data_IF_170474180859
#
_entry.id   IF_170474180859
#
_cell.length_a   1.000
_cell.length_b   1.000
_cell.length_c   1.000
_cell.angle_alpha   90.00
_cell.angle_beta   90.00
_cell.angle_gamma   90.00
#
_symmetry.space_group_name_H-M   'P 1'
#
loop_
_entity.id
_entity.type
_entity.pdbx_description
1 polymer ?
#
# COMPACT_ATOMS: atom_id res chain seq x y z
N UNK A 1 54.93 41.89 6.43
CA UNK A 1 55.80 41.62 4.69
C UNK A 1 55.51 40.50 4.13
N UNK A 2 55.41 40.73 2.79
CA UNK A 2 55.23 39.97 1.64
C UNK A 2 53.80 38.94 1.31
N UNK A 3 52.98 39.75 0.35
CA UNK A 3 51.68 39.54 -0.26
C UNK A 3 52.48 37.87 -0.64
N UNK A 4 51.48 36.93 -0.87
CA UNK A 4 51.37 36.06 -1.92
C UNK A 4 50.13 35.53 -2.85
N UNK A 5 50.17 36.01 -3.86
CA UNK A 5 48.80 35.61 -5.01
C UNK A 5 48.65 33.94 -5.26
N UNK A 6 48.18 33.33 -5.32
CA UNK A 6 48.22 32.13 -6.20
C UNK A 6 47.08 32.40 -7.02
N UNK A 7 47.99 31.62 -8.30
CA UNK A 7 46.78 32.18 -10.12
C UNK A 7 45.45 30.85 -10.29
N UNK A 8 44.55 30.90 -10.91
CA UNK A 8 43.65 30.58 -11.33
C UNK A 8 44.74 29.73 -13.26
N UNK A 9 44.49 28.39 -12.79
CA UNK A 9 44.96 27.27 -14.00
C UNK A 9 43.73 26.77 -14.16
N UNK A 10 43.05 26.87 -15.18
CA UNK A 10 42.10 26.13 -15.86
C UNK A 10 42.84 25.29 -17.06
N UNK A 11 42.51 24.00 -16.92
CA UNK A 11 42.50 23.13 -18.30
C UNK A 11 41.77 22.63 -18.28
N UNK A 12 41.13 22.78 -19.15
CA UNK A 12 39.81 22.03 -19.72
C UNK A 12 39.98 21.28 -21.05
N UNK A 13 40.15 20.31 -21.27
CA UNK A 13 39.85 19.56 -22.61
C UNK A 13 38.90 18.49 -22.06
N UNK A 14 37.64 18.44 -23.54
CA UNK A 14 37.01 16.96 -23.66
C UNK A 14 37.59 16.45 -24.32
N UNK A 15 37.27 14.79 -24.62
CA UNK A 15 37.15 14.27 -25.86
C UNK A 15 35.97 12.88 -25.71
N UNK A 16 35.68 13.29 -27.08
CA UNK A 16 34.52 12.29 -27.27
C UNK A 16 34.18 11.16 -28.33
N UNK A 17 33.72 9.89 -28.46
CA UNK A 17 34.00 8.82 -29.21
C UNK A 17 33.06 7.54 -28.90
N UNK A 18 31.90 7.64 -29.36
CA UNK A 18 30.97 7.51 -30.30
C UNK A 18 31.16 6.83 -31.35
N UNK A 19 30.51 5.33 -31.97
CA UNK A 19 29.74 4.78 -32.80
C UNK A 19 29.09 3.60 -32.35
N UNK A 20 27.62 3.90 -32.88
CA UNK A 20 27.08 4.07 -34.27
C UNK A 20 27.93 3.00 -35.18
N UNK A 21 27.55 1.74 -35.96
CA UNK A 21 25.86 1.27 -36.74
C UNK A 21 25.72 0.08 -37.19
N UNK A 22 24.49 -0.42 -37.95
CA UNK A 22 23.25 -0.42 -37.14
C UNK A 22 22.53 -1.72 -37.45
N UNK A 23 21.69 -1.62 -37.87
CA UNK A 23 20.73 -2.56 -39.05
C UNK A 23 19.90 -4.23 -38.77
N UNK A 24 18.90 -3.81 -38.28
CA UNK A 24 17.37 -5.19 -39.26
C UNK A 24 17.23 -6.72 -39.15
N UNK A 25 16.25 -6.96 -39.45
CA UNK A 25 15.67 -8.02 -40.11
C UNK A 25 14.74 -9.19 -38.42
N UNK A 26 13.47 -8.75 -38.16
CA UNK A 26 12.05 -9.47 -38.49
C UNK A 26 12.84 -10.88 -38.28
N UNK A 27 12.11 -11.92 -37.54
CA UNK A 27 11.46 -13.54 -37.66
C UNK A 27 10.61 -13.65 -37.04
N UNK A 28 8.87 -14.03 -36.90
CA UNK A 28 8.71 -15.36 -37.93
C UNK A 28 8.79 -16.74 -37.43
N UNK A 29 8.43 -16.96 -36.57
CA UNK A 29 7.91 -18.29 -36.36
C UNK A 29 6.66 -18.88 -37.03
N UNK A 30 6.36 -20.35 -37.77
CA UNK A 30 5.44 -20.79 -38.63
C UNK A 30 4.67 -21.36 -38.17
N UNK A 31 3.21 -21.25 -38.70
CA UNK A 31 1.57 -21.63 -38.99
C UNK A 31 1.91 -23.81 -39.45
N UNK A 32 1.83 -24.35 -38.90
CA UNK A 32 0.81 -25.81 -38.78
C UNK A 32 0.46 -26.34 -37.87
N UNK A 33 -0.50 -26.06 -37.39
CA UNK A 33 -1.89 -26.40 -37.87
C UNK A 33 -2.35 -28.41 -38.43
N UNK A 34 -3.81 -28.96 -37.63
CA UNK A 34 -4.13 -29.70 -37.99
C UNK A 34 -3.91 -31.28 -37.34
N UNK A 35 -4.95 -31.74 -36.15
CA UNK A 35 -6.30 -32.58 -35.93
C UNK A 35 -6.39 -33.67 -37.25
N UNK A 36 -6.95 -34.48 -37.37
CA UNK A 36 -7.14 -35.47 -36.17
C UNK A 36 -6.56 -36.80 -36.03
N UNK A 37 -7.27 -37.71 -35.25
CA UNK A 37 -8.52 -38.44 -34.96
C UNK A 37 -8.26 -39.37 -33.64
N UNK A 38 -8.95 -40.40 -33.10
CA UNK A 38 -9.72 -41.09 -32.10
C UNK A 38 -8.49 -42.96 -32.21
N UNK A 39 -8.88 -43.81 -31.66
CA UNK A 39 -10.00 -43.93 -30.72
C UNK A 39 -9.12 -44.79 -29.18
N UNK A 40 -10.23 -44.97 -28.25
CA UNK A 40 -10.78 -46.20 -27.56
C UNK A 40 -9.20 -46.51 -26.50
N UNK A 41 -9.84 -46.87 -25.02
CA UNK A 41 -9.54 -47.99 -24.08
C UNK A 41 -8.66 -48.02 -22.86
N UNK A 42 -9.67 -47.22 -21.93
CA UNK A 42 -9.60 -48.15 -20.77
C UNK A 42 -8.83 -48.26 -19.50
N UNK A 43 -9.73 -48.13 -18.23
CA UNK A 43 -8.80 -47.78 -16.81
C UNK A 43 -8.09 -46.97 -16.39
N UNK A 44 -8.06 -46.35 -14.77
CA UNK A 44 -8.20 -46.90 -13.95
C UNK A 44 -8.71 -45.74 -13.25
N UNK A 45 -9.05 -45.43 -11.55
CA UNK A 45 -9.79 -44.92 -10.92
C UNK A 45 -9.19 -43.46 -10.40
N UNK A 46 -10.33 -42.35 -9.37
CA UNK A 46 -11.27 -43.30 -8.85
C UNK A 46 -12.00 -42.03 -8.51
N UNK A 47 -13.32 -41.77 -8.32
CA UNK A 47 -14.45 -40.95 -8.32
C UNK A 47 -15.09 -40.88 -7.10
N UNK A 48 -15.70 -40.16 -6.23
CA UNK A 48 -16.36 -40.23 -4.74
C UNK A 48 -16.89 -38.84 -4.61
N UNK A 49 -17.45 -38.05 -5.11
CA UNK A 49 -18.74 -37.92 -4.92
C UNK A 49 -19.83 -38.48 -3.93
N UNK A 50 -20.30 -38.05 -2.64
CA UNK A 50 -21.82 -38.14 -2.95
C UNK A 50 -22.47 -38.17 -0.98
N UNK A 51 -23.74 -37.16 -1.27
CA UNK A 51 -24.54 -38.08 -0.35
C UNK A 51 -24.52 -37.71 1.09
N UNK A 52 -25.17 -36.77 1.92
CA UNK A 52 -26.06 -36.37 3.29
C UNK A 52 -26.98 -37.08 3.34
N UNK A 53 -27.07 -38.57 3.73
CA UNK A 53 -27.57 -38.81 4.77
C UNK A 53 -27.51 -39.04 6.57
N UNK A 54 -28.82 -38.82 6.60
CA UNK A 54 -28.83 -38.52 8.34
C UNK A 54 -29.67 -39.80 8.89
N UNK A 55 -28.47 -40.40 9.94
CA UNK A 55 -29.09 -41.48 11.36
C UNK A 55 -28.62 -41.45 12.54
N UNK A 56 -29.36 -41.24 13.22
CA UNK A 56 -28.82 -41.44 14.66
C UNK A 56 -28.21 -42.30 15.56
N UNK A 57 -27.57 -41.91 16.58
CA UNK A 57 -27.02 -42.68 17.75
C UNK A 57 -26.42 -41.65 18.35
N UNK A 58 -26.43 -41.98 19.77
CA UNK A 58 -25.84 -41.30 20.77
C UNK A 58 -24.71 -41.20 21.22
N UNK A 59 -23.51 -40.57 20.75
CA UNK A 59 -22.50 -39.62 21.89
C UNK A 59 -22.17 -38.54 21.62
N UNK A 60 -22.79 -37.61 23.11
CA UNK A 60 -21.99 -36.48 22.93
C UNK A 60 -20.54 -36.55 23.29
N UNK A 61 -19.69 -36.67 22.97
CA UNK A 61 -18.79 -36.49 22.99
C UNK A 61 -18.49 -34.79 22.85
N UNK A 62 -18.77 -34.03 24.15
CA UNK A 62 -18.67 -32.58 24.42
C UNK A 62 -17.50 -32.21 23.69
N UNK A 63 -17.41 -31.41 22.12
CA UNK A 63 -16.32 -31.43 21.42
C UNK A 63 -16.45 -29.61 21.90
N UNK A 64 -16.28 -28.92 23.16
CA UNK A 64 -16.14 -28.02 23.26
C UNK A 64 -15.22 -26.93 22.30
N UNK A 65 -16.53 -26.58 21.35
CA UNK A 65 -15.41 -25.07 20.46
C UNK A 65 -15.57 -24.44 21.04
N UNK A 66 -13.95 -24.05 21.88
CA UNK A 66 -13.43 -22.76 22.45
C UNK A 66 -13.19 -22.02 20.98
N UNK A 67 -14.17 -21.06 20.78
CA UNK A 67 -14.08 -20.32 20.12
C UNK A 67 -12.89 -19.52 20.68
N UNK A 68 -11.43 -19.03 20.16
CA UNK A 68 -10.24 -18.96 20.63
C UNK A 68 -10.74 -17.43 20.57
N UNK A 69 -11.20 -16.56 21.92
CA UNK A 69 -11.54 -15.09 21.65
C UNK A 69 -10.17 -14.51 20.90
N UNK A 70 -11.21 -13.42 20.17
CA UNK A 70 -10.45 -12.16 19.19
C UNK A 70 -9.52 -11.57 20.08
N UNK A 71 -8.17 -11.90 20.31
CA UNK A 71 -7.11 -11.13 21.19
C UNK A 71 -7.96 -9.56 21.18
N UNK A 72 -7.88 -9.08 19.81
CA UNK A 72 -8.21 -7.60 19.67
C UNK A 72 -9.41 -7.07 20.04
N UNK A 73 -10.05 -8.28 20.67
CA UNK A 73 -11.68 -7.65 21.08
C UNK A 73 -11.90 -6.61 21.95
N UNK A 74 -11.01 -6.69 22.86
CA UNK A 74 -11.11 -5.65 23.79
C UNK A 74 -10.13 -4.28 23.35
N UNK A 75 -9.89 -4.05 22.35
CA UNK A 75 -9.34 -2.69 21.65
C UNK A 75 -10.43 -1.86 20.58
N UNK A 76 -9.91 -0.74 20.39
CA UNK A 76 -11.23 -0.01 19.92
C UNK A 76 -10.78 -0.31 18.24
N UNK A 77 -12.09 -0.56 17.57
CA UNK A 77 -12.01 -1.12 16.45
C UNK A 77 -11.33 -0.38 14.88
N UNK A 78 -11.60 1.25 15.50
CA UNK A 78 -10.54 2.52 15.12
C UNK A 78 -8.89 2.21 15.14
N UNK A 79 -8.92 1.84 16.50
CA UNK A 79 -7.25 1.42 16.59
C UNK A 79 -6.77 0.49 15.65
N UNK A 80 -7.52 -0.80 15.75
CA UNK A 80 -6.94 -1.94 14.66
C UNK A 80 -7.10 -1.68 13.85
N UNK A 81 -8.21 -0.79 12.94
CA UNK A 81 -7.88 -0.31 11.33
C UNK A 81 -6.75 0.45 11.68
N UNK A 82 -6.40 1.58 12.48
CA UNK A 82 -5.00 2.53 12.34
C UNK A 82 -3.79 1.77 12.38
N UNK A 83 -3.48 0.48 13.52
CA UNK A 83 -2.82 -0.42 12.85
C UNK A 83 -2.54 -1.03 11.85
N UNK A 84 -3.48 -1.71 11.40
CA UNK A 84 -3.32 -2.68 10.50
C UNK A 84 -3.43 -1.57 9.03
N UNK A 85 -3.83 -0.35 8.90
CA UNK A 85 -3.58 0.72 7.59
C UNK A 85 -1.93 0.74 7.62
N UNK A 86 -1.06 0.79 8.89
CA UNK A 86 0.33 0.90 9.37
C UNK A 86 1.30 0.19 8.86
N UNK A 87 0.49 -1.35 9.54
CA UNK A 87 1.08 -2.60 9.10
C UNK A 87 1.75 -2.89 7.33
N UNK A 88 0.51 -2.63 6.81
CA UNK A 88 0.03 -2.75 5.33
C UNK A 88 0.96 -1.33 4.48
N UNK A 89 0.46 -0.01 4.59
CA UNK A 89 1.09 0.72 3.73
C UNK A 89 1.88 1.96 4.48
N UNK A 90 2.55 1.75 5.87
CA UNK A 90 3.19 2.53 6.47
C UNK A 90 5.36 2.60 5.94
N UNK A 91 5.39 2.95 5.66
CA UNK A 91 7.32 3.42 5.20
C UNK A 91 8.21 2.29 6.04
N UNK A 92 7.96 2.61 7.36
CA UNK A 92 8.67 1.57 8.54
C UNK A 92 7.46 0.75 9.05
N UNK A 93 7.77 0.17 9.12
CA UNK A 93 6.20 -1.13 10.11
C UNK A 93 6.33 -0.66 11.61
N UNK A 94 8.03 -1.13 12.22
CA UNK A 94 8.30 -0.75 13.26
C UNK A 94 8.76 0.66 13.45
N UNK A 95 8.11 1.45 15.10
CA UNK A 95 8.22 3.10 15.26
C UNK A 95 8.23 2.64 16.32
N UNK A 96 8.81 4.22 16.82
CA UNK A 96 8.86 4.41 18.19
C UNK A 96 7.58 5.16 19.09
N UNK A 97 6.99 5.15 17.99
CA UNK A 97 5.58 6.32 17.86
C UNK A 97 4.54 6.07 17.02
N UNK A 98 3.28 5.56 17.35
CA UNK A 98 2.25 6.18 15.55
C UNK A 98 1.55 6.88 16.15
N UNK A 99 1.65 8.36 15.89
CA UNK A 99 0.60 9.26 15.66
C UNK A 99 -0.59 9.45 14.43
N UNK A 100 -1.74 9.47 15.05
CA UNK A 100 -3.01 9.37 14.41
C UNK A 100 -3.18 10.88 14.35
N UNK A 101 -4.21 11.62 13.16
CA UNK A 101 -4.88 12.88 13.27
C UNK A 101 -5.84 12.91 11.77
N UNK A 102 -7.07 13.03 12.98
CA UNK A 102 -8.10 13.36 12.02
C UNK A 102 -8.37 14.65 11.55
N UNK A 103 -8.21 14.58 10.14
CA UNK A 103 -8.64 15.68 9.18
C UNK A 103 -9.89 15.95 8.76
N UNK A 104 -10.59 17.11 8.84
CA UNK A 104 -12.07 17.23 8.32
C UNK A 104 -11.97 17.87 6.78
N UNK A 105 -13.34 16.45 6.45
CA UNK A 105 -13.96 17.60 4.89
C UNK A 105 -13.74 18.69 4.90
N UNK A 106 -13.30 19.40 3.51
CA UNK A 106 -12.91 20.89 3.39
C UNK A 106 -12.19 21.47 3.49
N UNK A 107 -10.98 20.39 4.40
CA UNK A 107 -9.60 21.30 5.10
C UNK A 107 -8.75 21.39 3.57
N UNK A 108 -7.91 22.13 3.18
CA UNK A 108 -7.09 21.69 2.36
C UNK A 108 -5.79 21.27 3.05
N UNK A 109 -5.29 20.13 1.39
CA UNK A 109 -4.70 19.75 1.27
C UNK A 109 -2.90 20.26 1.86
N UNK A 110 -2.72 21.60 0.80
CA UNK A 110 -2.01 22.33 1.34
C UNK A 110 -2.19 24.00 1.76
N UNK A 111 -2.03 23.88 3.47
CA UNK A 111 -2.87 24.92 3.54
C UNK A 111 -2.05 26.59 3.55
N UNK A 112 -0.94 26.19 2.82
CA UNK A 112 0.28 27.03 2.26
C UNK A 112 -0.22 27.39 1.09
N UNK A 113 -0.91 27.14 0.27
CA UNK A 113 -0.72 27.38 -1.39
C UNK A 113 -2.64 27.88 -1.81
N UNK A 114 -2.08 28.77 -2.14
CA UNK A 114 -3.88 29.12 -2.90
C UNK A 114 -4.46 28.50 -3.70
N UNK A 115 -3.92 27.95 -4.39
CA UNK A 115 -4.76 26.64 -5.57
C UNK A 115 -4.84 25.45 -4.98
N UNK A 116 -4.81 25.17 -3.70
CA UNK A 116 -4.82 23.77 -2.98
C UNK A 116 -6.11 23.53 -3.17
N UNK A 117 -6.66 22.06 -3.60
CA UNK A 117 -7.97 21.54 -3.33
C UNK A 117 -7.79 21.16 -1.98
N UNK A 118 -9.01 21.01 -1.33
CA UNK A 118 -9.74 20.36 -0.26
C UNK A 118 -9.79 18.43 -0.29
N UNK A 119 -9.68 18.23 0.92
CA UNK A 119 -9.87 16.94 1.03
C UNK A 119 -11.55 16.51 0.68
N UNK A 120 -12.42 16.22 0.25
CA UNK A 120 -14.18 15.69 -0.24
C UNK A 120 -14.65 15.15 0.90
N UNK A 121 -14.19 14.36 2.15
CA UNK A 121 -14.40 13.45 3.00
C UNK A 121 -13.49 13.76 4.47
N UNK A 122 -13.91 13.16 5.21
CA UNK A 122 -12.77 13.24 6.26
C UNK A 122 -11.99 12.28 6.11
N UNK A 123 -10.63 12.52 6.98
CA UNK A 123 -9.43 11.47 6.67
C UNK A 123 -8.68 11.55 7.87
N UNK A 124 -8.34 10.41 7.93
CA UNK A 124 -7.36 10.06 9.40
C UNK A 124 -5.67 10.08 8.50
N UNK A 125 -4.72 10.86 9.00
CA UNK A 125 -3.52 10.96 8.71
C UNK A 125 -2.54 10.37 9.86
N UNK A 126 -2.03 8.78 9.48
CA UNK A 126 -1.22 8.03 9.88
C UNK A 126 0.59 8.53 10.24
N UNK A 127 1.01 9.17 10.94
CA UNK A 127 2.74 9.16 11.01
C UNK A 127 4.04 8.74 12.17
N UNK A 128 4.71 8.08 11.49
CA UNK A 128 5.84 7.90 12.71
C UNK A 128 6.26 8.90 13.18
N UNK A 129 7.03 8.63 14.41
CA UNK A 129 7.77 9.83 15.24
C UNK A 129 9.07 10.05 14.26
N UNK A 130 9.56 9.64 13.42
CA UNK A 130 10.39 9.93 12.27
C UNK A 130 10.12 10.55 10.58
N UNK A 131 10.26 11.24 10.26
CA UNK A 131 10.46 11.76 9.38
C UNK A 131 10.79 10.64 8.08
N UNK A 132 11.59 9.78 7.96
CA UNK A 132 12.21 8.31 7.48
C UNK A 132 10.58 7.33 7.41
N UNK A 133 9.71 7.60 8.41
CA UNK A 133 8.49 6.42 8.75
C UNK A 133 7.80 6.82 7.70
N UNK A 134 7.84 7.97 7.20
CA UNK A 134 6.62 8.41 6.19
C UNK A 134 5.33 9.11 7.12
N UNK A 135 4.34 9.10 6.21
CA UNK A 135 2.59 8.96 6.86
C UNK A 135 1.59 8.20 5.74
N UNK A 136 0.95 7.71 5.68
CA UNK A 136 -0.27 7.57 5.14
C UNK A 136 -1.86 8.09 5.56
N UNK A 137 -2.40 9.02 4.15
CA UNK A 137 -3.32 9.87 4.41
C UNK A 137 -4.92 8.79 4.02
N UNK A 138 -5.73 8.70 4.69
CA UNK A 138 -6.85 7.70 3.85
C UNK A 138 -8.00 8.37 4.84
N UNK A 139 -9.28 7.78 4.22
CA UNK A 139 -10.39 7.45 4.64
C UNK A 139 -11.04 6.14 4.77
N UNK A 140 -11.68 5.89 5.69
CA UNK A 140 -12.53 4.45 6.23
C UNK A 140 -13.91 4.07 5.94
N UNK A 141 -13.72 3.49 4.81
CA UNK A 141 -15.13 2.92 3.84
C UNK A 141 -16.40 2.05 5.24
N UNK A 142 -15.55 1.83 6.05
CA UNK A 142 -16.34 1.07 7.38
C UNK A 142 -16.68 -0.83 6.70
N UNK A 143 -16.66 -1.33 5.25
CA UNK A 143 -16.58 -2.44 5.29
C UNK A 143 -15.70 -3.60 5.21
N UNK A 144 -14.46 -2.70 5.52
CA UNK A 144 -12.96 -3.60 5.04
C UNK A 144 -12.35 -2.40 4.25
N UNK A 145 -12.63 -1.51 3.47
CA UNK A 145 -12.10 -1.02 2.41
C UNK A 145 -11.65 0.46 2.97
N UNK A 146 -10.15 0.60 2.41
CA UNK A 146 -10.21 2.65 2.60
C UNK A 146 -9.79 3.01 1.26
N UNK A 147 -10.01 4.63 1.44
CA UNK A 147 -9.61 5.11 -0.10
C UNK A 147 -8.23 5.82 0.15
N UNK A 148 -7.02 5.82 -0.08
CA UNK A 148 -5.87 6.43 0.13
C UNK A 148 -5.29 6.97 -0.89
N UNK A 149 -4.89 8.18 -0.03
CA UNK A 149 -5.01 9.18 -0.97
C UNK A 149 -3.00 9.91 -1.20
N UNK A 150 -2.73 10.11 -2.08
CA UNK A 150 -1.01 10.54 -1.80
C UNK A 150 -0.82 11.88 -1.82
N UNK A 151 -1.24 12.39 -0.48
CA UNK A 151 -0.69 13.54 0.06
C UNK A 151 0.56 13.14 1.05
N UNK A 152 1.47 14.06 0.46
CA UNK A 152 2.95 14.19 1.34
C UNK A 152 3.32 15.01 2.60
N UNK A 153 3.34 14.18 3.56
CA UNK A 153 4.05 14.81 4.93
C UNK A 153 4.38 16.03 5.03
N UNK A 154 5.01 16.41 3.91
CA UNK A 154 5.92 17.73 3.93
C UNK A 154 5.89 18.43 2.39
N UNK A 155 5.20 19.79 2.39
CA UNK A 155 5.25 20.26 0.93
C UNK A 155 6.39 21.12 0.54
N UNK A 156 7.71 20.24 -0.01
CA UNK A 156 8.44 21.28 -0.15
C UNK A 156 9.26 21.48 -1.50
N UNK A 157 7.83 21.67 -2.37
CA UNK A 157 7.70 22.19 -3.33
C UNK A 157 7.72 23.15 -4.34
N UNK A 158 7.58 24.12 -5.10
CA UNK A 158 7.18 25.05 -5.48
C UNK A 158 6.11 25.78 -5.50
N UNK A 159 5.07 26.78 -4.84
CA UNK A 159 3.75 27.81 -4.51
C UNK A 159 3.66 28.56 -5.57
N UNK A 160 2.54 28.75 -5.72
CA UNK A 160 1.47 27.74 -6.14
C UNK A 160 1.97 26.93 -7.29
N UNK A 161 0.93 25.76 -6.57
CA UNK A 161 1.75 24.82 -7.76
C UNK A 161 0.65 24.59 -8.73
N UNK A 162 -0.58 25.31 -8.60
CA UNK A 162 -1.76 25.29 -9.73
C UNK A 162 -3.15 23.96 -9.10
N UNK A 163 -4.38 24.15 -9.82
CA UNK A 163 -5.30 23.79 -8.93
C UNK A 163 -5.12 22.06 -9.93
N UNK A 164 -4.71 22.04 -10.76
CA UNK A 164 -4.73 20.54 -11.70
C UNK A 164 -3.64 19.67 -10.83
N UNK A 165 -3.16 19.91 -10.01
CA UNK A 165 -2.00 19.62 -8.99
C UNK A 165 -2.82 18.88 -8.21
N UNK A 166 -3.25 19.83 -7.40
CA UNK A 166 -3.85 18.91 -6.13
C UNK A 166 -5.32 18.39 -6.93
N UNK A 167 -5.59 18.57 -7.75
CA UNK A 167 -6.94 17.88 -7.88
C UNK A 167 -6.35 16.34 -8.53
N UNK A 168 -5.33 16.43 -9.30
CA UNK A 168 -4.57 15.35 -9.75
C UNK A 168 -4.74 14.47 -8.20
N UNK A 169 -4.26 14.85 -7.27
CA UNK A 169 -4.14 14.04 -6.09
C UNK A 169 -5.43 13.44 -5.28
N UNK A 170 -6.77 14.45 -5.45
CA UNK A 170 -8.29 13.62 -5.24
C UNK A 170 -8.43 12.40 -6.46
N UNK A 171 -8.22 13.11 -7.83
CA UNK A 171 -8.59 11.86 -8.85
C UNK A 171 -7.83 10.42 -8.96
N UNK A 172 -6.52 10.64 -8.10
CA UNK A 172 -6.15 9.34 -8.19
C UNK A 172 -6.13 9.04 -6.71
N UNK A 173 -7.39 8.59 -6.25
CA UNK A 173 -7.68 8.61 -4.83
C UNK A 173 -7.56 6.66 -5.36
N UNK A 174 -7.01 6.01 -4.47
CA UNK A 174 -7.11 4.32 -4.80
C UNK A 174 -7.93 4.07 -3.79
N UNK A 175 -8.92 2.71 -3.79
CA UNK A 175 -9.89 2.10 -3.13
C UNK A 175 -9.01 0.92 -2.98
N UNK A 176 -8.60 0.51 -1.33
CA UNK A 176 -8.18 -0.72 -1.00
C UNK A 176 -8.67 -1.38 0.09
N UNK A 177 -8.58 -2.68 -0.13
CA UNK A 177 -8.87 -3.82 1.00
C UNK A 177 -7.73 -3.56 1.73
N UNK A 178 -8.29 -3.71 3.59
CA UNK A 178 -7.08 -3.52 4.50
C UNK A 178 -7.51 -5.17 5.21
N UNK A 179 -5.86 -5.43 5.00
CA UNK A 179 -5.88 -6.72 5.59
C UNK A 179 -6.02 -6.89 6.56
N UNK A 180 -6.62 -7.97 7.18
CA UNK A 180 -6.61 -8.50 8.85
C UNK A 180 -5.16 -8.88 9.16
N UNK A 181 -3.99 -8.97 8.61
CA UNK A 181 -2.96 -8.35 9.86
C UNK A 181 -2.55 -9.90 10.72
N UNK A 182 -1.25 -9.45 11.33
CA UNK A 182 -1.01 -10.17 12.73
C UNK A 182 -1.34 -9.32 14.02
N UNK A 183 -1.98 -10.44 14.35
CA UNK A 183 -2.99 -9.79 15.82
C UNK A 183 -1.25 -9.26 16.77
N UNK A 184 -0.44 -9.74 16.84
CA UNK A 184 0.42 -9.28 17.87
C UNK A 184 1.03 -7.95 17.46
N UNK A 185 1.62 -7.93 15.90
CA UNK A 185 2.06 -6.37 15.28
C UNK A 185 0.85 -5.56 15.18
N UNK A 186 -0.22 -5.66 15.74
CA UNK A 186 -1.31 -4.66 15.84
C UNK A 186 -1.40 -4.39 17.31
N UNK A 187 -1.27 -5.40 18.21
CA UNK A 187 -1.36 -5.07 19.35
C UNK A 187 -0.49 -3.89 20.03
N UNK A 188 1.51 -4.36 19.18
CA UNK A 188 2.56 -3.87 19.62
C UNK A 188 2.44 -2.43 19.50
N UNK A 189 1.63 -1.94 17.81
CA UNK A 189 1.44 -1.13 17.44
C UNK A 189 0.56 0.24 18.08
N UNK A 190 -0.69 -0.82 19.02
CA UNK A 190 -1.05 0.18 19.46
C UNK A 190 -0.72 0.60 20.63
N UNK A 191 0.06 -0.38 21.36
CA UNK A 191 0.85 0.52 22.28
C UNK A 191 1.64 1.27 22.39
N UNK A 192 2.00 1.95 21.33
CA UNK A 192 2.68 3.42 20.67
C UNK A 192 1.61 4.40 20.22
N UNK A 193 0.92 4.12 19.91
CA UNK A 193 -0.21 4.89 19.40
C UNK A 193 -0.73 6.12 19.77
N UNK A 194 -0.21 7.14 19.52
CA UNK A 194 -0.81 8.73 20.24
C UNK A 194 -1.98 9.07 19.25
N UNK A 195 -3.65 8.81 19.85
CA UNK A 195 -4.32 10.16 18.82
C UNK A 195 -4.05 11.29 19.37
N UNK A 196 -4.95 12.70 18.75
CA UNK A 196 -4.68 14.16 19.04
C UNK A 196 -6.08 14.56 18.82
#
# INVERSE_FOLDING_TARGET
MKHIRFILIICFLLFVSACQSSDDQESQEKSAEDTEVLSDSTEESEEVEQEVVNTSETKEEDSEIVELADPLVDYPSEKVEYARVWLQHGELKDVDSLNVRHIPAGTPLNPNDETSASYPEDVIQLSGARLVAGSVTYSGNGDGTINIYNVPLRWDGQYPAGEEFYQEIIDNTEEIYVEVGDNQEIMELIEVMNVQ
#
